data_IF_989357691788
#
_entry.id   IF_989357691788
#
_cell.length_a   1.000
_cell.length_b   1.000
_cell.length_c   1.000
_cell.angle_alpha   90.00
_cell.angle_beta   90.00
_cell.angle_gamma   90.00
#
_symmetry.space_group_name_H-M   'P 1'
#
loop_
_entity.id
_entity.type
_entity.pdbx_description
1 polymer ?
#
# COMPACT_ATOMS: atom_id res chain seq x y z
N UNK A 1 1.45 32.55 0.52
CA UNK A 1 0.57 31.28 0.03
C UNK A 1 -0.38 31.63 -1.40
N UNK A 2 -1.21 32.66 -1.57
CA UNK A 2 -2.05 33.51 -2.75
C UNK A 2 -1.09 34.23 -2.97
N UNK A 3 0.02 34.75 -3.30
CA UNK A 3 0.62 35.52 -3.75
C UNK A 3 1.52 34.45 -5.35
N UNK A 4 1.51 33.22 -4.33
CA UNK A 4 2.52 32.18 -5.37
C UNK A 4 1.33 31.75 -6.02
N UNK A 5 0.26 31.08 -5.41
CA UNK A 5 -0.84 30.80 -6.58
C UNK A 5 -0.75 31.55 -7.77
N UNK A 6 -1.39 33.36 -7.68
CA UNK A 6 -1.77 33.78 -8.33
C UNK A 6 -0.44 33.81 -9.54
N UNK A 7 1.02 33.76 -9.19
CA UNK A 7 2.02 34.14 -9.92
C UNK A 7 2.09 32.72 -10.34
N UNK A 8 1.82 31.26 -10.08
CA UNK A 8 1.59 30.17 -10.92
C UNK A 8 0.54 30.34 -12.07
N UNK A 9 -0.64 30.87 -11.55
CA UNK A 9 -1.81 30.55 -12.54
C UNK A 9 -1.19 31.57 -13.61
N UNK A 10 -0.80 32.99 -13.36
CA UNK A 10 -0.36 34.07 -14.27
C UNK A 10 0.90 32.82 -15.05
N UNK A 11 1.80 32.30 -14.79
CA UNK A 11 2.68 31.45 -15.85
C UNK A 11 1.96 30.32 -16.45
N UNK A 12 0.92 29.95 -15.78
CA UNK A 12 0.01 28.83 -16.54
C UNK A 12 -0.67 29.29 -17.77
N UNK A 13 -0.98 30.61 -17.46
CA UNK A 13 -2.20 31.57 -18.58
C UNK A 13 -0.64 31.96 -19.78
N UNK A 14 0.38 32.54 -19.30
CA UNK A 14 1.22 32.29 -20.27
C UNK A 14 1.39 31.23 -21.61
N UNK A 15 1.87 30.15 -20.38
CA UNK A 15 2.85 28.89 -20.95
C UNK A 15 1.35 28.34 -21.83
N UNK A 16 0.24 28.21 -21.84
CA UNK A 16 -1.16 27.94 -22.58
C UNK A 16 -1.88 29.07 -23.33
N UNK A 17 -0.62 30.35 -24.07
CA UNK A 17 -1.45 31.07 -24.84
C UNK A 17 -3.17 31.34 -24.59
N UNK A 18 -3.17 31.70 -23.04
CA UNK A 18 -4.52 32.39 -22.53
C UNK A 18 -5.88 31.05 -22.21
N UNK A 19 -5.64 29.82 -22.42
CA UNK A 19 -6.60 28.62 -22.96
C UNK A 19 -6.50 28.49 -21.17
N UNK A 20 -5.61 28.48 -20.36
CA UNK A 20 -6.15 28.18 -19.59
C UNK A 20 -6.28 29.82 -18.08
N UNK A 21 -7.16 29.94 -17.53
CA UNK A 21 -7.72 31.04 -17.07
C UNK A 21 -7.91 30.84 -15.35
N UNK A 22 -7.51 31.72 -14.46
CA UNK A 22 -7.52 31.16 -13.11
C UNK A 22 -9.34 31.84 -13.00
N UNK A 23 -9.76 30.63 -11.63
CA UNK A 23 -11.16 31.47 -10.94
C UNK A 23 -11.34 32.85 -10.75
N UNK A 24 -12.53 33.40 -10.83
CA UNK A 24 -12.34 34.96 -10.18
C UNK A 24 -12.27 35.30 -9.03
N UNK A 25 -12.10 34.05 -8.15
CA UNK A 25 -11.71 34.52 -6.48
C UNK A 25 -10.94 33.82 -5.90
N UNK A 26 -10.36 34.02 -5.23
CA UNK A 26 -9.83 32.62 -3.74
C UNK A 26 -10.91 32.66 -2.81
N UNK A 27 -11.22 31.11 -2.97
CA UNK A 27 -12.00 30.86 -1.70
C UNK A 27 -11.35 31.63 -0.53
N UNK A 28 -12.30 32.15 0.43
CA UNK A 28 -12.42 33.01 1.20
C UNK A 28 -13.66 32.55 2.47
N UNK A 29 -13.51 32.07 3.60
CA UNK A 29 -14.67 31.62 4.16
C UNK A 29 -15.87 32.30 4.17
N UNK A 30 -16.13 33.29 3.62
CA UNK A 30 -17.06 34.36 3.26
C UNK A 30 -17.92 34.46 1.75
N UNK A 31 -17.30 33.37 0.68
CA UNK A 31 -16.94 33.68 -0.64
C UNK A 31 -18.37 32.43 -0.83
N UNK A 32 -19.52 33.35 -1.67
CA UNK A 32 -20.41 33.01 -2.80
C UNK A 32 -19.87 31.93 -3.47
N UNK A 33 -20.68 30.35 -3.13
CA UNK A 33 -20.32 29.52 -4.16
C UNK A 33 -20.38 29.24 -5.40
N UNK A 34 -21.06 30.21 -5.56
CA UNK A 34 -20.97 30.74 -7.08
C UNK A 34 -20.29 31.42 -8.08
N UNK A 35 -19.33 32.28 -6.77
CA UNK A 35 -18.08 33.02 -6.87
C UNK A 35 -16.70 31.80 -7.64
N UNK A 36 -16.81 30.70 -6.93
CA UNK A 36 -15.99 29.69 -7.34
C UNK A 36 -15.74 29.40 -8.95
N UNK A 37 -17.38 29.33 -9.72
CA UNK A 37 -17.35 29.41 -10.68
C UNK A 37 -16.40 30.67 -11.80
N UNK A 38 -15.22 30.28 -12.65
CA UNK A 38 -14.83 30.57 -13.45
C UNK A 38 -14.66 30.48 -14.90
N UNK A 39 -14.70 31.47 -15.58
CA UNK A 39 -14.73 30.95 -17.07
C UNK A 39 -13.61 29.63 -17.58
N UNK A 40 -12.61 29.08 -16.86
CA UNK A 40 -12.26 27.82 -16.53
C UNK A 40 -12.20 27.15 -15.32
N UNK A 41 -11.86 25.62 -15.59
CA UNK A 41 -11.78 24.62 -14.45
C UNK A 41 -10.45 24.99 -13.52
N UNK A 42 -10.02 25.68 -14.06
CA UNK A 42 -8.53 26.07 -13.32
C UNK A 42 -8.53 27.04 -11.57
N UNK A 43 -8.44 25.90 -10.81
CA UNK A 43 -8.05 26.21 -9.08
C UNK A 43 -7.22 27.53 -8.93
N UNK A 44 -7.17 28.06 -8.36
CA UNK A 44 -6.59 29.29 -7.74
C UNK A 44 -5.24 29.02 -6.85
N UNK A 45 -6.00 28.28 -6.05
CA UNK A 45 -5.28 27.39 -4.79
C UNK A 45 -4.41 26.08 -5.81
N UNK A 46 -3.31 25.91 -6.34
CA UNK A 46 -2.93 24.83 -6.62
C UNK A 46 -2.48 23.83 -5.36
N UNK A 47 -3.05 22.16 -6.14
CA UNK A 47 -2.58 21.58 -5.32
C UNK A 47 -0.66 21.33 -4.88
N UNK A 48 0.07 21.42 -4.32
CA UNK A 48 1.05 21.00 -3.55
C UNK A 48 1.32 19.41 -3.22
N UNK A 49 1.31 18.55 -4.66
CA UNK A 49 1.32 16.97 -4.41
C UNK A 49 2.80 16.66 -3.55
N UNK A 50 3.78 17.70 -3.41
CA UNK A 50 4.73 17.58 -2.65
C UNK A 50 5.26 18.13 -1.26
N UNK A 51 5.05 17.90 -0.65
CA UNK A 51 5.51 18.92 1.22
C UNK A 51 6.54 18.46 1.47
N UNK A 52 7.41 19.82 2.58
CA UNK A 52 8.57 19.35 3.39
C UNK A 52 8.14 18.28 4.03
N UNK A 53 9.18 17.15 4.34
CA UNK A 53 9.13 15.94 5.12
C UNK A 53 10.28 16.36 6.16
N UNK A 54 10.36 15.59 6.97
CA UNK A 54 11.28 15.34 8.26
C UNK A 54 12.37 14.61 7.62
N UNK A 55 13.84 15.08 8.39
CA UNK A 55 15.01 14.88 7.92
C UNK A 55 15.07 13.31 9.56
N UNK A 56 14.97 12.37 8.88
CA UNK A 56 14.48 11.64 10.06
C UNK A 56 16.03 10.89 10.46
N UNK A 57 16.04 9.81 11.36
CA UNK A 57 17.10 8.98 11.52
C UNK A 57 17.46 8.08 10.85
N UNK A 58 16.47 7.86 9.77
CA UNK A 58 16.56 6.71 8.84
C UNK A 58 15.78 7.47 7.66
N UNK A 59 16.10 7.43 6.32
CA UNK A 59 15.80 8.03 4.72
C UNK A 59 14.76 6.64 4.07
N UNK A 60 13.85 6.48 4.05
CA UNK A 60 13.64 5.36 3.25
C UNK A 60 13.96 5.83 1.52
N UNK A 61 14.55 4.74 1.21
CA UNK A 61 14.92 4.67 -0.44
C UNK A 61 14.06 4.13 -1.36
N UNK A 62 14.41 4.70 -2.33
CA UNK A 62 14.17 3.83 -3.77
C UNK A 62 14.07 2.48 -3.41
N UNK A 63 15.64 2.20 -3.26
CA UNK A 63 16.13 0.09 -3.12
C UNK A 63 15.35 -0.26 -2.10
N UNK A 64 15.11 0.62 -1.54
CA UNK A 64 14.29 -0.64 -0.48
C UNK A 64 13.04 -0.66 -0.23
N UNK A 65 12.70 -0.53 -1.86
CA UNK A 65 11.26 -0.93 -2.05
C UNK A 65 11.30 -1.92 -3.05
N UNK A 66 12.65 -1.91 -3.52
CA UNK A 66 12.93 -2.93 -4.88
C UNK A 66 12.48 -4.45 -4.35
N UNK A 67 11.92 -4.94 -5.06
CA UNK A 67 11.47 -6.30 -5.35
C UNK A 67 13.15 -7.40 -5.03
N UNK A 68 12.91 -8.57 -3.86
CA UNK A 68 14.37 -9.27 -3.90
C UNK A 68 15.07 -9.73 -5.17
N UNK A 69 13.93 -10.32 -6.61
CA UNK A 69 14.28 -11.23 -7.55
C UNK A 69 12.73 -10.98 -8.20
N UNK A 70 13.29 -11.89 -9.71
CA UNK A 70 11.75 -11.94 -10.45
C UNK A 70 10.30 -12.19 -10.39
N UNK A 71 9.68 -12.28 -10.50
CA UNK A 71 8.48 -12.81 -10.51
C UNK A 71 7.83 -12.10 -8.89
N UNK A 72 6.96 -13.12 -8.42
CA UNK A 72 6.01 -13.03 -7.14
C UNK A 72 7.91 -12.53 -5.71
N UNK A 73 7.71 -11.40 -5.74
CA UNK A 73 8.83 -10.95 -4.55
C UNK A 73 8.78 -9.89 -3.69
N UNK A 74 8.96 -9.50 -2.34
CA UNK A 74 9.24 -8.60 -1.88
C UNK A 74 10.50 -7.76 -1.57
N UNK A 75 10.52 -6.85 -0.76
CA UNK A 75 11.75 -5.69 -0.96
C UNK A 75 12.01 -6.53 0.42
N UNK A 76 13.71 -5.81 0.31
CA UNK A 76 14.54 -6.62 1.72
C UNK A 76 13.95 -6.08 2.84
N UNK A 77 13.15 -6.74 4.02
CA UNK A 77 13.53 -6.06 5.52
C UNK A 77 14.40 -5.06 6.01
N UNK A 78 14.20 -3.70 6.26
CA UNK A 78 14.52 -3.17 7.12
C UNK A 78 15.53 -3.50 8.44
N UNK A 79 16.75 -3.24 8.75
CA UNK A 79 17.26 -3.86 9.93
C UNK A 79 17.86 -3.22 10.73
N UNK A 80 18.43 -2.98 11.79
CA UNK A 80 18.87 -2.07 12.42
C UNK A 80 20.53 -2.79 12.66
N UNK A 81 21.50 -2.20 13.01
CA UNK A 81 23.22 -2.94 12.99
C UNK A 81 23.07 -4.43 13.57
N UNK A 82 22.29 -4.60 14.54
CA UNK A 82 22.14 -6.10 15.36
C UNK A 82 21.65 -6.86 14.38
N UNK A 83 20.80 -6.30 13.41
CA UNK A 83 19.87 -7.79 12.29
C UNK A 83 18.47 -7.79 12.61
N UNK A 84 18.25 -6.79 14.15
CA UNK A 84 17.06 -6.61 13.97
C UNK A 84 16.03 -5.76 13.21
N UNK A 85 14.86 -6.57 12.98
CA UNK A 85 14.06 -6.04 12.06
C UNK A 85 13.34 -4.84 12.59
N UNK A 86 13.46 -3.33 12.07
CA UNK A 86 13.03 -1.86 12.24
C UNK A 86 11.45 -1.80 11.62
N UNK A 87 10.63 -2.30 10.74
CA UNK A 87 9.60 -2.23 10.34
C UNK A 87 8.41 -2.12 11.58
N UNK A 88 7.64 -1.56 11.24
CA UNK A 88 6.41 -0.59 11.72
C UNK A 88 5.27 -0.64 10.87
N UNK A 89 4.81 -0.41 8.96
CA UNK A 89 3.99 -0.74 8.51
C UNK A 89 4.90 -1.02 7.23
N UNK A 90 3.82 -1.94 6.54
CA UNK A 90 3.83 -2.43 5.22
C UNK A 90 2.95 -1.64 3.80
N UNK A 91 3.90 -1.29 3.08
CA UNK A 91 3.50 -0.51 1.82
C UNK A 91 3.46 -1.71 0.88
N UNK A 92 2.51 -1.53 -0.50
CA UNK A 92 2.49 -2.32 -1.59
C UNK A 92 1.74 -1.72 -2.46
N UNK A 93 1.92 -0.32 -3.02
CA UNK A 93 2.31 0.36 -4.06
C UNK A 93 3.23 0.54 -5.29
N UNK A 94 2.65 0.52 -6.32
CA UNK A 94 3.95 0.46 -7.22
C UNK A 94 4.37 2.10 -7.13
N UNK A 95 5.48 2.44 -7.68
CA UNK A 95 6.18 3.82 -7.59
C UNK A 95 5.40 4.53 -9.15
N UNK A 96 4.44 5.69 -8.79
CA UNK A 96 3.98 6.64 -9.45
C UNK A 96 4.49 7.78 -9.94
N UNK A 97 5.59 8.06 -10.20
CA UNK A 97 6.53 9.21 -10.31
C UNK A 97 6.20 9.03 -12.15
N UNK A 98 5.60 10.04 -12.68
CA UNK A 98 5.82 10.45 -14.01
C UNK A 98 6.18 11.52 -14.42
N UNK A 99 7.71 11.43 -15.11
CA UNK A 99 8.03 12.32 -15.17
C UNK A 99 8.01 13.42 -17.01
N UNK A 100 7.89 14.25 -17.23
CA UNK A 100 7.76 14.78 -18.62
C UNK A 100 8.93 14.23 -19.76
N UNK A 101 8.29 14.02 -20.84
CA UNK A 101 9.69 13.35 -21.73
C UNK A 101 9.02 11.91 -22.40
N UNK A 102 10.45 11.26 -22.70
CA UNK A 102 10.63 9.85 -23.00
C UNK A 102 10.37 9.43 -21.39
N UNK A 103 9.32 8.10 -21.85
CA UNK A 103 9.22 6.90 -20.59
C UNK A 103 11.03 6.52 -19.77
N UNK A 104 11.51 7.06 -18.51
CA UNK A 104 12.43 6.65 -17.74
C UNK A 104 12.37 5.34 -17.65
N UNK A 105 13.48 4.50 -18.22
CA UNK A 105 13.23 3.13 -17.38
C UNK A 105 13.58 2.78 -15.91
N UNK A 106 12.22 2.80 -15.29
CA UNK A 106 12.48 2.37 -13.61
C UNK A 106 12.67 1.19 -13.82
N UNK A 107 13.21 1.13 -12.33
CA UNK A 107 13.18 -0.79 -12.12
C UNK A 107 11.96 -1.35 -11.35
N UNK A 108 11.27 -2.13 -11.95
CA UNK A 108 10.04 -2.71 -12.08
C UNK A 108 9.87 -3.05 -10.02
N UNK A 109 8.75 -2.20 -10.09
CA UNK A 109 8.44 -2.16 -8.37
C UNK A 109 7.03 -2.71 -8.22
N UNK A 110 6.77 -3.52 -9.48
CA UNK A 110 5.17 -4.81 -9.24
C UNK A 110 5.81 -6.19 -9.78
N UNK A 111 4.78 -7.12 -9.36
CA UNK A 111 4.54 -8.32 -9.30
C UNK A 111 3.48 -8.75 -9.62
N UNK A 112 3.37 -9.60 -10.50
CA UNK A 112 2.30 -10.59 -10.83
C UNK A 112 1.62 -11.42 -9.74
N UNK A 113 0.34 -11.23 -8.67
CA UNK A 113 -0.03 -11.48 -8.15
C UNK A 113 -1.54 -11.57 -8.22
N UNK A 114 -1.96 -12.70 -7.42
CA UNK A 114 -3.41 -12.67 -7.05
C UNK A 114 -5.01 -11.85 -8.32
N UNK A 115 -3.97 -12.22 -10.06
CA UNK A 115 -4.74 -12.17 -11.05
C UNK A 115 -4.62 -10.26 -11.88
N UNK A 116 -3.15 -9.63 -11.28
CA UNK A 116 -3.30 -8.39 -11.72
C UNK A 116 -1.57 -8.19 -11.36
N UNK A 117 -1.30 -7.10 -12.13
CA UNK A 117 -0.06 -6.29 -11.32
C UNK A 117 -0.11 -5.67 -10.18
N UNK A 118 0.31 -5.71 -9.16
CA UNK A 118 0.67 -5.73 -7.83
C UNK A 118 2.05 -4.62 -7.36
N UNK A 119 2.21 -3.77 -6.55
CA UNK A 119 3.34 -3.08 -6.34
C UNK A 119 4.01 -4.36 -5.49
N UNK A 120 5.43 -4.17 -5.22
CA UNK A 120 6.19 -4.94 -4.58
C UNK A 120 6.22 -4.59 -2.94
N UNK A 121 5.48 -5.72 -2.01
CA UNK A 121 5.47 -5.17 -0.45
C UNK A 121 6.59 -4.68 0.03
N UNK A 122 6.80 -3.65 1.04
CA UNK A 122 7.84 -3.52 1.54
C UNK A 122 7.50 -2.59 2.81
N UNK A 123 8.35 -2.58 3.63
CA UNK A 123 8.56 -1.87 4.87
C UNK A 123 9.05 -0.42 5.22
N UNK A 124 8.11 0.02 6.30
CA UNK A 124 8.95 1.91 6.66
C UNK A 124 9.56 1.42 7.83
N UNK A 125 10.86 1.19 7.87
CA UNK A 125 11.17 1.48 9.25
C UNK A 125 11.04 2.47 10.30
N UNK A 126 10.98 2.17 11.59
CA UNK A 126 10.75 3.02 12.87
C UNK A 126 11.14 4.26 12.79
N UNK A 127 12.42 4.47 12.30
CA UNK A 127 13.58 5.61 12.25
C UNK A 127 13.34 6.70 11.11
N UNK A 128 12.52 5.86 9.96
CA UNK A 128 11.71 7.35 9.14
C UNK A 128 10.72 8.16 9.63
N UNK A 129 10.16 8.06 10.94
CA UNK A 129 9.06 8.42 11.35
C UNK A 129 9.65 9.12 12.56
N UNK A 130 10.97 9.23 13.29
CA UNK A 130 11.64 9.52 14.28
C UNK A 130 12.34 11.01 13.90
N UNK A 131 12.87 12.12 14.16
CA UNK A 131 13.40 13.23 13.88
C UNK A 131 14.86 13.27 14.65
N UNK A 132 15.93 13.38 13.29
CA UNK A 132 16.97 13.24 13.45
C UNK A 132 17.97 14.25 14.62
N UNK A 133 16.85 15.19 14.95
CA UNK A 133 17.60 16.70 15.10
C UNK A 133 16.69 16.97 17.01
N UNK A 134 14.96 16.25 16.91
CA UNK A 134 14.79 17.41 18.25
C UNK A 134 13.84 15.04 18.52
N UNK A 135 14.43 14.75 19.84
CA UNK A 135 14.05 13.82 20.19
C UNK A 135 12.90 13.43 20.73
N UNK A 136 11.90 14.49 20.43
CA UNK A 136 10.08 13.98 21.04
C UNK A 136 9.47 14.87 19.63
N UNK A 137 10.13 14.78 18.72
CA UNK A 137 9.24 14.94 17.73
C UNK A 137 9.22 13.57 15.81
N UNK A 138 7.81 13.25 15.77
CA UNK A 138 7.96 12.54 15.57
C UNK A 138 6.80 13.01 13.74
N UNK A 139 6.82 12.52 12.62
CA UNK A 139 6.18 12.60 11.58
C UNK A 139 5.41 10.93 11.01
N UNK A 140 4.03 11.74 10.60
CA UNK A 140 3.27 10.58 9.84
C UNK A 140 2.89 11.42 8.47
N UNK A 141 1.92 10.25 8.13
CA UNK A 141 1.41 10.58 6.58
C UNK A 141 2.62 11.02 5.39
N UNK A 142 2.35 11.65 4.99
CA UNK A 142 3.27 12.42 3.93
C UNK A 142 4.83 13.23 4.21
N UNK A 143 4.74 13.10 5.93
CA UNK A 143 5.73 13.98 6.50
C UNK A 143 6.55 13.30 6.78
N UNK A 144 6.62 11.98 7.06
CA UNK A 144 8.17 10.93 7.45
C UNK A 144 9.06 11.26 6.49
N UNK A 145 10.19 10.54 6.75
CA UNK A 145 11.54 10.50 5.73
C UNK A 145 11.30 9.37 5.06
N UNK A 146 11.62 10.13 4.06
CA UNK A 146 11.13 9.29 2.21
C UNK A 146 11.81 10.13 1.60
N UNK A 147 12.95 10.07 0.56
CA UNK A 147 13.57 10.37 -0.42
C UNK A 147 12.38 10.56 -1.70
N UNK A 148 12.55 11.65 -2.42
CA UNK A 148 11.60 12.07 -3.72
C UNK A 148 10.89 10.49 -4.32
N UNK A 149 12.11 9.63 -4.78
CA UNK A 149 11.80 8.91 -5.55
C UNK A 149 11.12 7.64 -4.79
N UNK A 150 11.26 7.28 -3.10
CA UNK A 150 10.40 6.15 -2.31
C UNK A 150 8.85 7.23 -2.59
N UNK A 151 9.02 8.30 -2.09
CA UNK A 151 7.80 8.90 -2.10
C UNK A 151 6.54 8.33 -2.91
N UNK A 152 7.03 8.56 -4.38
CA UNK A 152 5.72 7.37 -5.38
C UNK A 152 5.39 6.56 -4.80
N UNK A 153 5.79 5.36 -4.08
CA UNK A 153 5.45 4.17 -3.87
C UNK A 153 4.64 4.74 -2.28
N UNK A 154 4.71 5.75 -1.26
CA UNK A 154 4.36 5.77 -0.19
C UNK A 154 3.27 6.28 0.17
N UNK A 155 2.79 7.07 -0.58
CA UNK A 155 1.83 8.50 -0.37
C UNK A 155 0.43 7.98 -0.74
N UNK A 156 -0.23 6.49 -0.63
CA UNK A 156 -1.30 6.25 -1.04
C UNK A 156 -2.44 5.83 0.71
N UNK A 157 -2.86 6.47 0.50
CA UNK A 157 -3.89 6.40 1.90
C UNK A 157 -3.56 4.93 2.69
N UNK A 158 -3.99 3.70 2.49
CA UNK A 158 -3.35 2.14 2.89
C UNK A 158 -1.89 2.47 3.77
N UNK A 159 -1.55 2.93 3.14
CA UNK A 159 0.38 3.19 3.60
C UNK A 159 0.16 4.20 5.02
N UNK A 160 -0.68 5.58 4.55
CA UNK A 160 -0.26 6.50 5.45
C UNK A 160 -0.94 6.62 6.64
N UNK A 161 -1.81 5.66 6.46
CA UNK A 161 -3.49 5.52 7.45
C UNK A 161 -2.25 4.25 8.63
N UNK A 162 -1.50 3.38 7.96
CA UNK A 162 -0.73 2.94 8.65
C UNK A 162 0.27 3.42 9.61
N UNK A 163 1.12 4.60 9.05
CA UNK A 163 1.79 5.28 9.39
C UNK A 163 1.73 6.26 10.10
N UNK A 164 0.77 6.63 10.34
CA UNK A 164 -0.12 7.37 11.21
C UNK A 164 -0.61 6.64 12.47
N UNK A 165 -1.31 5.56 12.52
CA UNK A 165 -1.38 4.01 13.55
C UNK A 165 0.06 4.44 14.53
N UNK A 166 1.22 3.81 13.56
CA UNK A 166 2.48 3.37 14.06
C UNK A 166 2.69 4.89 14.97
N UNK A 167 2.84 6.22 14.19
CA UNK A 167 3.36 7.27 15.32
C UNK A 167 2.50 7.34 16.59
N UNK A 168 0.81 7.27 16.12
CA UNK A 168 -0.08 7.45 17.31
C UNK A 168 0.39 6.29 18.42
N UNK A 169 0.39 5.09 17.74
CA UNK A 169 0.92 4.06 19.25
C UNK A 169 2.45 4.12 19.60
N UNK A 170 3.55 4.83 18.99
CA UNK A 170 4.83 5.13 19.56
C UNK A 170 4.26 6.23 20.69
N UNK A 171 4.06 7.48 19.75
CA UNK A 171 3.41 8.67 21.14
C UNK A 171 2.69 8.53 22.14
N UNK A 172 2.09 7.37 22.26
CA UNK A 172 1.03 7.34 23.18
C UNK A 172 2.20 5.92 24.12
N UNK A 173 2.99 5.33 23.39
CA UNK A 173 3.71 4.57 24.75
C UNK A 173 5.37 5.44 24.99
N UNK A 174 5.22 6.25 24.45
CA UNK A 174 6.05 7.26 24.29
C UNK A 174 5.80 7.62 26.04
N UNK A 175 4.98 8.70 26.01
CA UNK A 175 3.93 9.07 27.18
C UNK A 175 4.29 7.90 28.23
N UNK A 176 3.45 6.91 28.45
CA UNK A 176 3.09 6.19 28.82
C UNK A 176 4.37 5.51 29.75
N UNK A 177 5.47 5.69 28.94
CA UNK A 177 7.07 4.95 29.65
C UNK A 177 7.91 6.24 29.89
N UNK A 178 7.48 7.64 29.94
CA UNK A 178 8.11 8.93 30.43
C UNK A 178 9.55 9.01 29.14
N UNK A 179 9.40 8.63 28.67
CA UNK A 179 10.53 8.19 27.28
C UNK A 179 10.25 8.95 26.02
N UNK A 180 11.41 9.61 25.32
CA UNK A 180 11.03 10.39 24.52
C UNK A 180 10.76 8.88 23.28
N UNK A 181 10.14 8.97 22.15
CA UNK A 181 10.12 7.85 21.09
C UNK A 181 11.44 7.47 20.21
N UNK A 182 12.09 8.40 20.18
CA UNK A 182 13.71 7.97 19.67
C UNK A 182 14.32 6.23 20.51
N UNK A 183 13.68 6.96 21.87
CA UNK A 183 14.51 5.66 22.76
C UNK A 183 13.53 4.41 23.04
N UNK A 184 12.45 4.31 21.85
CA UNK A 184 11.09 3.36 22.40
C UNK A 184 12.26 2.35 21.53
N UNK A 185 12.23 0.70 22.14
CA UNK A 185 12.51 -0.17 21.69
C UNK A 185 11.43 -0.68 20.89
N UNK A 186 11.88 -0.90 19.39
CA UNK A 186 10.98 -0.90 18.20
C UNK A 186 10.02 -2.25 18.16
N UNK A 187 10.45 -2.84 18.83
CA UNK A 187 9.72 -4.24 19.22
C UNK A 187 8.46 -4.09 20.06
N UNK A 188 8.40 -3.19 20.85
CA UNK A 188 7.73 -2.45 22.03
C UNK A 188 6.29 -1.86 20.81
N UNK A 189 6.98 -0.94 20.07
CA UNK A 189 5.97 -0.36 18.86
C UNK A 189 5.19 -1.61 18.16
N UNK A 190 5.94 -1.94 17.70
CA UNK A 190 5.62 -3.63 16.90
C UNK A 190 4.36 -4.36 17.80
N UNK A 191 5.00 -4.55 18.52
CA UNK A 191 3.65 -5.54 19.36
C UNK A 191 2.25 -4.51 19.55
N UNK A 192 2.82 -3.32 20.18
CA UNK A 192 1.38 -2.69 20.21
C UNK A 192 1.01 -2.63 19.12
N UNK A 193 1.13 -2.42 17.21
CA UNK A 193 0.40 -2.59 16.51
C UNK A 193 -0.05 -3.76 16.26
N UNK A 194 0.94 -5.34 16.53
CA UNK A 194 0.07 -6.29 16.36
C UNK A 194 -0.61 -6.88 17.09
N UNK A 195 -0.78 -6.29 18.52
CA UNK A 195 -1.95 -6.20 19.56
C UNK A 195 -2.80 -5.48 19.58
N UNK A 196 -2.85 -4.17 18.82
CA UNK A 196 -4.14 -3.37 18.74
C UNK A 196 -5.30 -4.46 18.43
N UNK A 197 -6.56 -3.93 19.50
CA UNK A 197 -7.38 -4.96 19.51
C UNK A 197 -8.91 -4.60 18.80
N UNK A 198 -8.32 -3.29 18.07
CA UNK A 198 -9.35 -2.93 17.08
C UNK A 198 -8.80 -2.98 15.54
N UNK A 199 -7.79 -2.56 15.30
CA UNK A 199 -7.21 -2.53 14.20
C UNK A 199 -5.57 -3.11 14.37
N UNK A 200 -5.41 -4.39 14.65
CA UNK A 200 -4.58 -5.04 14.42
C UNK A 200 -3.35 -4.68 12.81
N UNK A 201 -2.45 -4.23 12.95
CA UNK A 201 -1.18 -3.92 11.53
C UNK A 201 -0.31 -5.09 11.64
N UNK A 202 -0.29 -4.68 10.27
CA UNK A 202 1.26 -6.22 9.99
C UNK A 202 2.56 -5.15 10.17
N UNK A 203 3.56 -5.56 10.17
CA UNK A 203 4.67 -4.95 10.28
C UNK A 203 5.53 -5.88 9.52
N UNK A 204 5.40 -6.91 9.01
CA UNK A 204 6.34 -7.41 8.02
C UNK A 204 5.30 -7.90 6.81
N UNK A 205 5.75 -8.29 5.55
CA UNK A 205 4.79 -8.38 4.55
C UNK A 205 4.40 -10.19 4.20
N UNK A 206 3.86 -10.53 4.88
CA UNK A 206 3.24 -12.27 4.72
C UNK A 206 2.29 -12.20 3.85
N UNK A 207 2.86 -12.58 2.55
CA UNK A 207 1.98 -12.57 1.33
C UNK A 207 0.94 -13.76 1.10
N UNK A 208 1.01 -15.09 1.88
CA UNK A 208 0.47 -16.18 2.08
C UNK A 208 -0.39 -16.37 3.30
N UNK A 209 -0.15 -15.28 4.44
CA UNK A 209 -0.67 -15.00 6.01
C UNK A 209 -1.90 -14.35 5.32
N UNK A 210 -3.25 -14.56 5.25
CA UNK A 210 -4.36 -13.20 4.92
C UNK A 210 -4.59 -12.93 6.76
N UNK A 211 -4.87 -11.83 7.09
CA UNK A 211 -5.38 -11.00 8.11
C UNK A 211 -6.09 -11.64 9.29
N UNK A 212 -6.76 -12.87 8.58
CA UNK A 212 -8.11 -13.64 9.30
C UNK A 212 -7.47 -14.84 9.75
N UNK A 213 -5.99 -15.47 9.14
CA UNK A 213 -5.54 -16.23 9.57
C UNK A 213 -5.44 -17.03 11.20
N UNK A 214 -5.41 -17.74 11.61
CA UNK A 214 -5.24 -18.02 13.23
C UNK A 214 -3.57 -17.53 13.54
N UNK A 215 -2.86 -18.07 13.07
CA UNK A 215 -1.63 -18.10 13.55
C UNK A 215 -1.31 -16.62 12.67
N UNK A 216 -1.86 -15.72 12.17
CA UNK A 216 -0.96 -14.39 11.39
C UNK A 216 -0.37 -13.95 12.35
N UNK A 217 -0.96 -13.10 13.78
CA UNK A 217 -0.04 -12.29 14.65
C UNK A 217 1.66 -13.56 15.21
N UNK A 218 0.99 -14.74 14.99
CA UNK A 218 2.19 -15.74 16.00
C UNK A 218 3.31 -15.27 14.63
N UNK A 219 3.13 -16.15 13.18
CA UNK A 219 3.58 -15.16 12.25
C UNK A 219 4.66 -14.30 12.11
N UNK A 220 3.41 -12.74 12.40
CA UNK A 220 4.24 -12.06 12.23
C UNK A 220 5.47 -11.70 13.22
N UNK A 221 5.07 -11.88 14.90
CA UNK A 221 6.17 -11.98 15.71
C UNK A 221 7.05 -12.58 15.18
N UNK A 222 7.21 -13.83 15.08
CA UNK A 222 8.48 -15.31 15.00
C UNK A 222 9.24 -14.34 13.46
N UNK A 223 8.60 -13.90 12.62
CA UNK A 223 9.29 -12.89 11.82
C UNK A 223 10.32 -12.21 12.42
N UNK A 224 10.17 -11.52 12.97
CA UNK A 224 10.18 -10.41 14.38
C UNK A 224 11.40 -11.27 14.65
N UNK A 225 11.60 -12.21 15.48
CA UNK A 225 12.22 -12.95 16.50
C UNK A 225 13.40 -13.38 15.26
N UNK A 226 12.66 -14.17 14.16
CA UNK A 226 13.66 -14.82 13.34
C UNK A 226 13.28 -14.50 11.73
N UNK A 227 14.27 -13.28 10.97
CA UNK A 227 13.72 -12.44 9.79
C UNK A 227 13.84 -13.69 8.68
N UNK A 228 14.60 -14.24 8.67
CA UNK A 228 14.91 -16.22 8.15
C UNK A 228 13.14 -16.70 7.91
N UNK A 229 12.31 -16.63 8.75
CA UNK A 229 11.20 -17.26 8.47
C UNK A 229 10.28 -16.59 7.84
N UNK A 230 10.79 -15.41 6.86
CA UNK A 230 9.95 -14.86 5.80
C UNK A 230 10.99 -14.78 4.44
N UNK A 231 10.40 -15.69 3.46
CA UNK A 231 11.14 -15.91 2.46
C UNK A 231 10.96 -14.65 1.63
N UNK A 232 11.93 -14.66 0.47
CA UNK A 232 12.02 -13.43 -0.24
C UNK A 232 11.14 -13.70 -1.37
N UNK A 233 10.06 -14.72 -1.18
CA UNK A 233 8.65 -14.89 -2.35
C UNK A 233 7.25 -14.09 -1.83
N UNK A 234 7.81 -14.04 0.19
CA UNK A 234 7.12 -12.92 1.18
C UNK A 234 6.20 -13.93 1.63
N UNK A 235 6.97 -15.42 1.21
CA UNK A 235 6.14 -16.76 2.13
C UNK A 235 6.41 -17.10 3.59
N UNK A 236 5.53 -17.56 4.42
CA UNK A 236 6.20 -18.14 5.60
C UNK A 236 7.15 -19.36 5.72
N UNK A 237 8.20 -19.15 6.14
CA UNK A 237 9.47 -20.59 6.33
C UNK A 237 9.50 -21.24 7.43
N UNK A 238 8.35 -20.69 8.35
CA UNK A 238 8.06 -21.88 9.43
C UNK A 238 8.02 -22.82 9.78
N UNK A 239 7.57 -23.45 10.21
CA UNK A 239 6.77 -24.58 10.75
C UNK A 239 5.22 -24.30 10.69
N UNK A 240 4.89 -25.24 10.19
CA UNK A 240 3.01 -25.20 9.75
C UNK A 240 2.43 -24.22 8.71
N UNK A 241 3.73 -24.56 7.75
CA UNK A 241 3.91 -24.32 6.36
C UNK A 241 2.72 -24.52 5.42
N UNK A 242 1.15 -24.87 6.17
CA UNK A 242 0.42 -26.14 5.22
C UNK A 242 -0.80 -24.52 4.41
N UNK A 243 -1.03 -24.78 3.48
CA UNK A 243 -1.72 -23.32 2.90
C UNK A 243 -3.20 -23.31 3.38
N UNK A 244 -3.91 -22.31 3.34
CA UNK A 244 -5.26 -22.40 4.29
C UNK A 244 -5.72 -23.21 3.02
N UNK A 245 -6.93 -23.49 2.84
CA UNK A 245 -8.31 -24.11 2.20
C UNK A 245 -8.48 -22.69 1.10
N UNK A 246 -8.68 -22.67 -0.02
CA UNK A 246 -9.10 -21.45 -0.47
C UNK A 246 -10.67 -21.31 -0.54
N UNK A 247 -11.29 -22.05 0.35
CA UNK A 247 -12.87 -22.46 1.27
C UNK A 247 -12.96 -21.02 2.28
N UNK A 248 -12.13 -20.67 2.85
CA UNK A 248 -12.02 -20.65 4.08
C UNK A 248 -12.32 -18.86 4.26
N UNK A 249 -12.19 -18.26 3.41
CA UNK A 249 -11.57 -16.70 3.87
C UNK A 249 -13.58 -15.88 4.41
N UNK A 250 -13.32 -15.05 5.11
CA UNK A 250 -14.46 -14.66 5.40
C UNK A 250 -15.76 -13.63 4.33
N UNK A 251 -17.19 -13.66 5.06
CA UNK A 251 -17.81 -13.21 4.45
C UNK A 251 -17.61 -11.59 4.08
N UNK A 252 -17.39 -11.28 2.77
CA UNK A 252 -17.86 -9.74 2.52
C UNK A 252 -19.35 -9.78 2.48
N UNK A 253 -19.61 -7.77 3.28
CA UNK A 253 -20.42 -7.37 2.16
C UNK A 253 -20.63 -7.48 0.53
N UNK A 254 -21.96 -7.84 0.49
CA UNK A 254 -22.40 -7.93 -1.43
C UNK A 254 -22.12 -8.89 -2.16
N UNK A 255 -21.10 -10.02 -1.60
CA UNK A 255 -20.51 -10.72 -2.05
C UNK A 255 -21.76 -11.56 -2.65
N UNK A 256 -21.13 -12.86 -3.97
CA UNK A 256 -22.15 -13.30 -4.72
C UNK A 256 -21.94 -14.77 -5.25
N UNK A 257 -22.31 -15.51 -5.30
CA UNK A 257 -22.08 -16.90 -6.12
C UNK A 257 -21.90 -16.87 -7.39
N UNK A 258 -20.54 -17.00 -8.15
CA UNK A 258 -20.25 -16.77 -9.54
C UNK A 258 -20.30 -18.20 -9.97
N UNK A 259 -21.06 -18.56 -10.58
CA UNK A 259 -20.34 -20.31 -11.44
C UNK A 259 -20.53 -19.92 -12.52
N UNK A 260 -19.25 -20.65 -13.21
CA UNK A 260 -18.55 -20.53 -14.42
C UNK A 260 -17.57 -21.46 -14.78
N UNK A 261 -16.90 -21.35 -15.82
CA UNK A 261 -15.00 -21.55 -16.02
C UNK A 261 -14.37 -20.99 -15.92
N UNK A 262 -13.53 -21.07 -15.17
CA UNK A 262 -12.13 -20.25 -14.91
C UNK A 262 -11.28 -20.57 -15.93
N UNK A 263 -10.48 -19.35 -16.09
CA UNK A 263 -9.71 -19.89 -17.61
C UNK A 263 -8.14 -18.87 -16.84
N UNK A 264 -6.93 -19.32 -16.67
CA UNK A 264 -5.51 -18.68 -16.44
C UNK A 264 -4.91 -18.40 -17.97
N UNK A 265 -4.43 -17.35 -18.00
CA UNK A 265 -3.80 -16.52 -19.44
C UNK A 265 -2.71 -16.52 -19.72
N UNK A 266 -1.81 -17.50 -18.57
CA UNK A 266 -0.62 -17.79 -18.73
C UNK A 266 0.56 -16.79 -18.14
N UNK A 267 0.27 -15.70 -18.30
CA UNK A 267 0.62 -14.16 -17.62
C UNK A 267 0.42 -14.22 -16.25
N UNK A 268 -0.25 -14.83 -15.66
CA UNK A 268 -0.25 -14.70 -14.24
C UNK A 268 -2.06 -13.94 -14.10
N UNK A 269 -2.83 -13.58 -15.05
CA UNK A 269 -3.95 -13.41 -14.83
C UNK A 269 -4.93 -14.52 -15.37
N UNK A 270 -6.65 -14.10 -15.08
CA UNK A 270 -7.41 -15.00 -15.15
C UNK A 270 -9.05 -14.58 -15.31
N UNK A 271 -9.30 -15.13 -15.98
CA UNK A 271 -11.18 -14.82 -16.12
C UNK A 271 -11.81 -16.17 -15.92
N UNK A 272 -13.04 -15.61 -15.79
CA UNK A 272 -14.22 -16.18 -15.12
C UNK A 272 -15.06 -16.16 -16.33
N UNK A 273 -15.42 -17.16 -17.31
CA UNK A 273 -16.87 -17.12 -17.85
C UNK A 273 -17.90 -17.84 -17.26
N UNK A 274 -19.55 -16.97 -17.63
CA UNK A 274 -20.35 -17.03 -17.43
C UNK A 274 -21.35 -17.61 -18.34
N UNK A 275 -20.98 -18.35 -19.29
CA UNK A 275 -21.66 -18.47 -20.42
C UNK A 275 -20.75 -18.11 -22.00
N UNK A 276 -21.72 -17.90 -23.06
CA UNK A 276 -20.89 -17.75 -24.21
C UNK A 276 -20.29 -16.60 -24.42
N UNK A 277 -21.03 -15.57 -24.20
CA UNK A 277 -21.13 -14.12 -24.40
C UNK A 277 -20.20 -13.19 -23.17
N UNK A 278 -20.43 -13.25 -21.92
CA UNK A 278 -19.35 -13.13 -20.83
C UNK A 278 -18.61 -14.01 -20.31
N UNK A 279 -17.41 -12.73 -20.43
CA UNK A 279 -16.05 -12.99 -19.27
C UNK A 279 -15.45 -11.91 -18.51
N UNK A 280 -15.14 -12.09 -17.12
CA UNK A 280 -14.73 -11.40 -16.35
C UNK A 280 -12.99 -11.54 -15.93
N UNK A 281 -12.52 -10.59 -16.43
CA UNK A 281 -11.27 -10.82 -15.54
C UNK A 281 -11.15 -10.72 -13.88
N UNK A 282 -10.49 -12.19 -13.64
CA UNK A 282 -10.64 -12.11 -11.64
C UNK A 282 -9.29 -11.32 -11.15
N UNK A 283 -9.56 -10.96 -9.83
CA UNK A 283 -8.70 -10.64 -8.74
C UNK A 283 -9.24 -11.16 -7.42
N UNK A 284 -8.14 -11.48 -6.52
CA UNK A 284 -8.26 -12.11 -5.46
C UNK A 284 -7.27 -11.79 -4.56
N UNK A 285 -7.11 -11.06 -3.69
CA UNK A 285 -6.60 -10.89 -2.05
C UNK A 285 -6.70 -11.93 -1.20
N UNK A 286 -6.76 -13.21 -1.25
CA UNK A 286 -7.40 -13.88 -0.34
C UNK A 286 -5.92 -15.27 -1.09
N UNK A 287 -4.78 -15.24 0.00
CA UNK A 287 -3.72 -15.69 -0.94
C UNK A 287 -3.96 -17.56 -1.01
N UNK A 288 -4.93 -17.94 -0.23
CA UNK A 288 -5.59 -19.58 -0.16
C UNK A 288 -5.96 -20.06 -2.01
N UNK A 289 -6.81 -18.69 -2.04
CA UNK A 289 -7.57 -18.84 -3.64
C UNK A 289 -6.58 -18.41 -4.74
N UNK A 290 -5.28 -17.53 -4.30
CA UNK A 290 -4.19 -17.17 -5.29
C UNK A 290 -3.63 -18.73 -5.58
N UNK A 291 -3.39 -19.00 -4.63
CA UNK A 291 -2.68 -20.78 -4.89
C UNK A 291 -3.24 -21.31 -5.68
N UNK A 292 -4.58 -21.98 -5.35
CA UNK A 292 -5.54 -22.49 -5.83
C UNK A 292 -5.83 -21.86 -7.96
N UNK A 293 -5.96 -20.78 -7.96
CA UNK A 293 -5.99 -20.16 -9.43
C UNK A 293 -4.59 -20.43 -10.13
N UNK A 294 -3.33 -20.41 -9.37
CA UNK A 294 -1.62 -20.81 -9.87
C UNK A 294 -1.55 -22.16 -10.27
N UNK A 295 -2.39 -23.19 -9.63
CA UNK A 295 -2.53 -24.36 -9.83
C UNK A 295 -3.50 -25.19 -10.97
N UNK A 296 -3.98 -24.68 -11.70
CA UNK A 296 -5.33 -24.62 -12.40
C UNK A 296 -3.97 -24.94 -14.20
N UNK A 297 -4.36 -26.32 -14.34
CA UNK A 297 -3.44 -26.37 -15.71
C UNK A 297 -4.04 -26.51 -17.20
N UNK A 298 -5.63 -25.75 -17.05
CA UNK A 298 -6.51 -25.41 -17.65
C UNK A 298 -7.96 -24.46 -17.02
N UNK A 299 -8.93 -24.69 -18.61
CA UNK A 299 -9.78 -24.24 -17.95
C UNK A 299 -10.64 -25.16 -16.91
N UNK A 300 -11.14 -24.64 -15.98
CA UNK A 300 -11.64 -25.25 -15.36
C UNK A 300 -13.24 -24.91 -14.64
N UNK A 301 -14.36 -25.31 -14.39
CA UNK A 301 -15.54 -25.50 -14.32
C UNK A 301 -15.46 -25.28 -12.51
N UNK A 302 -16.19 -24.42 -11.86
CA UNK A 302 -16.21 -24.16 -10.71
C UNK A 302 -17.13 -23.23 -10.30
N UNK A 303 -17.44 -22.66 -9.08
CA UNK A 303 -18.58 -21.66 -8.29
C UNK A 303 -17.45 -21.04 -7.50
N UNK A 304 -17.33 -19.74 -7.89
CA UNK A 304 -16.52 -18.75 -6.85
C UNK A 304 -17.33 -17.38 -5.93
N UNK A 305 -16.82 -17.45 -5.18
CA UNK A 305 -17.67 -16.00 -3.98
C UNK A 305 -17.26 -15.03 -4.63
N UNK A 306 -17.51 -13.77 -4.90
CA UNK A 306 -16.95 -12.49 -4.69
C UNK A 306 -17.74 -11.69 -5.24
N UNK A 307 -17.33 -10.15 -5.22
CA UNK A 307 -17.99 -8.79 -5.56
C UNK A 307 -17.75 -8.58 -7.10
N UNK A 308 -18.58 -7.94 -7.48
CA UNK A 308 -18.49 -7.42 -8.74
C UNK A 308 -17.73 -5.86 -8.26
N UNK A 309 -16.73 -5.69 -8.91
CA UNK A 309 -16.13 -4.30 -9.03
C UNK A 309 -17.14 -3.48 -9.60
N UNK A 310 -17.87 -2.46 -9.04
CA UNK A 310 -18.69 -1.23 -9.98
C UNK A 310 -17.79 -0.25 -10.41
N UNK A 311 -16.44 0.08 -9.93
CA UNK A 311 -15.49 1.20 -10.27
C UNK A 311 -14.63 0.68 -11.63
N UNK A 312 -14.39 -0.76 -11.62
CA UNK A 312 -13.51 -1.55 -12.96
C UNK A 312 -14.04 -2.88 -13.38
N UNK A 313 -13.54 -3.26 -14.32
CA UNK A 313 -13.78 -4.45 -14.99
C UNK A 313 -13.72 -6.18 -14.50
N UNK A 314 -13.07 -5.61 -13.13
CA UNK A 314 -12.95 -6.73 -12.50
C UNK A 314 -13.93 -7.72 -11.38
N UNK A 315 -14.32 -9.12 -11.20
CA UNK A 315 -14.32 -9.44 -10.37
C UNK A 315 -13.46 -9.82 -9.26
N UNK A 316 -13.77 -9.58 -7.82
CA UNK A 316 -13.12 -9.68 -7.16
C UNK A 316 -13.24 -10.89 -6.50
N UNK A 317 -12.48 -12.06 -6.21
CA UNK A 317 -12.74 -13.03 -5.75
C UNK A 317 -12.38 -13.43 -4.25
N UNK A 318 -13.29 -14.09 -3.39
CA UNK A 318 -12.60 -14.41 -2.07
C UNK A 318 -12.70 -16.07 -1.93
N UNK A 319 -13.46 -16.79 -2.40
CA UNK A 319 -13.00 -18.12 -1.84
C UNK A 319 -14.03 -18.97 -3.21
N UNK A 320 -13.50 -20.31 -3.01
CA UNK A 320 -14.33 -21.22 -4.02
C UNK A 320 -15.64 -21.46 -2.92
N UNK A 321 -17.24 -21.49 -3.39
CA UNK A 321 -18.10 -22.09 -3.06
C UNK A 321 -18.15 -23.40 -2.37
N UNK A 322 -18.17 -24.10 -1.19
CA UNK A 322 -17.91 -25.30 -0.19
C UNK A 322 -18.68 -26.23 -1.37
#
# INVERSE_FOLDING_TARGET
>A
MQEHSLAFAAALQDASDGWLQPARCFPSADSDPSDLTGPSPLALMPYWREGRRLVGLEVVTEQQLLPQGPGQAIAALPTDPLGATTSVAVGNYANDHHYPGPDWPLAPKSCRWGGRWSGTPFCIPFGALLSAEVENLMAADKGFSTSHMANGATRLQPLILNIGQAAGAAAALAVARGVAPAQLPVRAVQEALLRDPQAPAAVVPLWDTPWHHPAWRQRQLAVLDDPSRLGADGRWCGPDSQPTEPCTAPPEPHEQAWTGTVTPDGEGGFSLALGADRRLPLITLEPSLHGWLNALSGPTSTTLVGCLNTAGPWLRVSRLAG
#
